data_IF_336776503448
#
_entry.id   IF_336776503448
#
_cell.length_a   1.000
_cell.length_b   1.000
_cell.length_c   1.000
_cell.angle_alpha   90.00
_cell.angle_beta   90.00
_cell.angle_gamma   90.00
#
_symmetry.space_group_name_H-M   'P 1'
#
loop_
_entity.id
_entity.type
_entity.pdbx_description
1 polymer ?
#
# COMPACT_ATOMS: atom_id res chain seq x y z
N UNK A 1 10.98 -5.83 -3.13
CA UNK A 1 12.39 -5.73 -2.43
C UNK A 1 12.78 -4.06 -1.74
N UNK A 2 13.40 -3.65 -3.29
CA UNK A 2 13.44 -2.23 -3.08
C UNK A 2 12.73 -1.27 -2.55
N UNK A 3 11.33 -0.97 -2.47
CA UNK A 3 10.11 0.01 -1.75
C UNK A 3 10.64 -0.15 0.11
N UNK A 4 10.67 -1.64 0.31
CA UNK A 4 11.05 -1.98 1.53
C UNK A 4 12.27 -1.81 2.29
N UNK A 5 13.17 -1.87 1.45
CA UNK A 5 14.82 -1.37 1.89
C UNK A 5 14.37 0.48 1.70
N UNK A 6 13.73 1.55 0.94
CA UNK A 6 13.93 1.91 0.90
C UNK A 6 12.91 2.92 2.33
N UNK A 7 12.00 1.97 2.67
CA UNK A 7 10.91 2.57 3.76
C UNK A 7 11.46 2.32 4.76
N UNK A 8 12.41 1.31 4.70
CA UNK A 8 13.51 0.99 6.13
C UNK A 8 14.23 1.98 6.27
N UNK A 9 14.93 2.56 5.71
CA UNK A 9 16.17 3.10 5.44
C UNK A 9 15.89 4.82 5.85
N UNK A 10 14.15 5.01 5.13
CA UNK A 10 13.75 6.31 5.80
C UNK A 10 12.87 6.38 6.76
N UNK A 11 13.02 4.92 8.05
CA UNK A 11 11.93 5.12 8.93
C UNK A 11 12.06 6.34 10.06
N UNK A 12 13.33 6.93 10.23
CA UNK A 12 13.64 7.96 10.79
C UNK A 12 12.69 9.02 10.14
N UNK A 13 12.15 9.42 9.26
CA UNK A 13 11.34 10.53 8.56
C UNK A 13 10.32 10.00 8.24
N UNK A 14 9.90 8.80 8.74
CA UNK A 14 8.01 8.48 8.37
C UNK A 14 7.72 8.59 9.71
N UNK A 15 8.54 7.47 11.20
CA UNK A 15 7.88 7.65 12.43
C UNK A 15 7.05 9.20 12.54
N UNK A 16 7.43 9.98 12.60
CA UNK A 16 6.53 11.14 12.57
C UNK A 16 5.44 11.88 11.52
N UNK A 17 5.50 11.50 10.74
CA UNK A 17 4.54 11.30 9.54
C UNK A 17 3.17 10.60 10.44
N UNK A 18 3.67 9.59 10.73
CA UNK A 18 2.70 8.81 11.30
C UNK A 18 1.89 9.07 12.19
N UNK A 19 2.69 9.98 13.33
CA UNK A 19 2.42 10.53 14.37
C UNK A 19 1.39 11.45 14.36
N UNK A 20 1.87 12.15 13.32
CA UNK A 20 1.28 13.20 13.01
C UNK A 20 -0.56 12.78 12.75
N UNK A 21 -0.31 11.64 11.73
CA UNK A 21 -1.62 11.44 11.14
C UNK A 21 -2.66 10.83 12.12
N UNK A 22 -1.99 10.26 13.49
CA UNK A 22 -2.42 9.56 14.82
C UNK A 22 -3.18 10.82 15.09
N UNK A 23 -2.41 11.63 15.77
CA UNK A 23 -2.81 13.14 16.41
C UNK A 23 -4.02 13.89 15.72
N UNK A 24 -3.79 13.98 14.48
CA UNK A 24 -4.90 14.37 13.66
C UNK A 24 -6.25 13.66 13.86
N UNK A 25 -5.95 11.99 13.90
CA UNK A 25 -7.17 12.15 13.52
C UNK A 25 -7.94 11.48 15.34
N UNK A 26 -7.34 11.85 16.39
CA UNK A 26 -7.58 11.87 17.84
C UNK A 26 -7.96 13.18 18.20
N UNK A 27 -7.40 14.34 17.29
CA UNK A 27 -8.11 16.12 17.38
C UNK A 27 -10.00 15.65 17.87
N UNK A 28 -10.03 16.51 18.03
CA UNK A 28 -11.62 16.90 18.52
C UNK A 28 -11.43 18.02 16.65
N UNK A 29 -12.38 17.93 16.09
CA UNK A 29 -12.83 18.12 14.58
C UNK A 29 -14.20 18.90 14.36
N UNK A 30 -14.43 19.29 13.54
CA UNK A 30 -15.88 20.18 12.97
C UNK A 30 -16.46 19.49 12.42
N UNK A 31 -17.65 19.18 12.05
CA UNK A 31 -18.38 18.27 11.02
C UNK A 31 -17.75 18.01 9.91
N UNK A 32 -17.23 19.21 9.46
CA UNK A 32 -17.25 19.29 7.81
C UNK A 32 -15.58 18.32 7.78
N UNK A 33 -14.84 18.74 8.77
CA UNK A 33 -13.43 18.23 8.76
C UNK A 33 -13.84 16.66 9.05
N UNK A 34 -14.03 16.27 9.33
CA UNK A 34 -14.62 14.83 9.89
C UNK A 34 -15.07 14.21 8.49
N UNK A 35 -15.84 15.19 7.88
CA UNK A 35 -16.38 14.63 6.32
C UNK A 35 -15.43 14.08 5.74
N UNK A 36 -14.61 15.26 5.71
CA UNK A 36 -13.24 15.21 4.21
C UNK A 36 -12.44 14.05 4.74
N UNK A 37 -11.96 13.81 6.13
CA UNK A 37 -11.17 12.44 6.19
C UNK A 37 -11.79 11.29 6.39
N UNK A 38 -13.03 11.11 6.69
CA UNK A 38 -13.72 9.87 6.23
C UNK A 38 -13.78 9.79 4.92
N UNK A 39 -13.91 10.50 4.02
CA UNK A 39 -13.92 10.67 2.39
C UNK A 39 -12.58 9.89 1.96
N UNK A 40 -11.45 10.35 2.73
CA UNK A 40 -9.79 10.29 2.46
C UNK A 40 -9.72 8.55 3.02
N UNK A 41 -10.23 8.34 4.04
CA UNK A 41 -9.96 6.80 4.74
C UNK A 41 -11.04 5.93 3.97
N UNK A 42 -12.16 6.16 3.20
CA UNK A 42 -12.67 5.36 2.20
C UNK A 42 -12.19 5.13 1.03
N UNK A 43 -11.38 6.23 0.79
CA UNK A 43 -10.28 5.99 -0.53
C UNK A 43 -9.34 5.20 -0.58
N UNK A 44 -8.45 5.00 0.59
CA UNK A 44 -7.24 4.40 1.25
C UNK A 44 -8.16 3.04 1.26
N UNK A 45 -9.05 2.92 2.13
CA UNK A 45 -9.65 1.66 1.77
C UNK A 45 -9.75 0.83 0.87
N UNK A 46 -10.13 1.70 0.18
CA UNK A 46 -10.76 0.93 -1.01
C UNK A 46 -9.51 0.22 -2.08
N UNK A 47 -8.55 1.46 -1.96
CA UNK A 47 -7.13 0.96 -2.52
C UNK A 47 -6.19 -0.17 -2.01
N UNK A 48 -6.81 -0.40 -0.65
CA UNK A 48 -6.41 -1.44 0.15
C UNK A 48 -6.95 -2.88 -0.06
N UNK A 49 -8.27 -2.72 -0.56
CA UNK A 49 -9.30 -4.16 -0.77
C UNK A 49 -8.71 -4.16 -2.60
N UNK A 50 -8.77 -3.18 -3.25
CA UNK A 50 -8.14 -3.56 -4.77
C UNK A 50 -6.57 -4.12 -4.50
N UNK A 51 -5.98 -4.05 -3.92
CA UNK A 51 -4.59 -4.56 -3.65
C UNK A 51 -4.81 -6.11 -3.42
N UNK A 52 -5.56 -6.32 -2.01
CA UNK A 52 -5.72 -7.46 -1.30
C UNK A 52 -6.46 -8.32 -2.95
N UNK A 53 -7.38 -7.50 -3.35
CA UNK A 53 -7.99 -8.87 -4.48
C UNK A 53 -7.14 -9.07 -5.25
N UNK A 54 -6.18 -8.10 -5.68
CA UNK A 54 -5.16 -8.82 -7.19
C UNK A 54 -3.94 -9.71 -6.18
N UNK A 55 -3.53 -9.63 -5.14
CA UNK A 55 -3.40 -10.84 -4.90
C UNK A 55 -3.47 -11.85 -4.33
N UNK A 56 -5.40 -12.30 -4.35
CA UNK A 56 -6.26 -13.44 -3.65
C UNK A 56 -6.01 -13.48 -5.62
N UNK A 57 -5.91 -12.96 -6.26
CA UNK A 57 -6.23 -13.42 -7.42
C UNK A 57 -4.89 -14.36 -8.24
N UNK A 58 -3.37 -13.35 -8.04
CA UNK A 58 -2.93 -14.42 -8.33
C UNK A 58 -2.45 -15.80 -7.63
N UNK A 59 -3.10 -15.63 -5.82
CA UNK A 59 -3.24 -17.05 -5.28
C UNK A 59 -3.88 -17.90 -6.28
N UNK A 60 -5.16 -17.87 -5.93
CA UNK A 60 -6.09 -18.84 -7.31
C UNK A 60 -5.41 -18.89 -8.68
N UNK A 61 -5.06 -18.01 -9.35
CA UNK A 61 -4.14 -18.35 -10.27
C UNK A 61 -3.25 -19.61 -10.35
N UNK A 62 -2.75 -19.31 -9.44
CA UNK A 62 -1.06 -20.11 -8.81
C UNK A 62 -1.59 -21.54 -8.62
N UNK A 63 -2.53 -21.04 -7.53
CA UNK A 63 -3.08 -22.84 -7.04
C UNK A 63 -3.79 -23.75 -8.52
N UNK A 64 -4.53 -23.14 -9.51
CA UNK A 64 -5.00 -23.53 -10.00
C UNK A 64 -4.22 -24.07 -11.15
N UNK A 65 -3.16 -23.06 -11.41
CA UNK A 65 -2.36 -23.82 -12.05
C UNK A 65 -1.36 -25.28 -11.72
N UNK A 66 -1.55 -25.20 -10.26
CA UNK A 66 -0.82 -25.98 -10.07
C UNK A 66 -1.62 -27.96 -9.93
N UNK A 67 -2.62 -27.47 -9.87
CA UNK A 67 -4.09 -28.46 -9.20
C UNK A 67 -4.45 -29.08 -11.40
N UNK A 68 -4.40 -28.16 -11.78
CA UNK A 68 -5.10 -28.49 -13.48
C UNK A 68 -3.58 -29.26 -14.30
N UNK A 69 -2.17 -28.93 -13.51
CA UNK A 69 -0.97 -28.90 -14.44
C UNK A 69 -1.21 -28.16 -15.61
N UNK A 70 -2.10 -27.01 -15.46
CA UNK A 70 -1.87 -25.83 -17.12
C UNK A 70 -1.39 -24.98 -16.70
N UNK A 71 -0.10 -24.38 -17.11
CA UNK A 71 0.31 -23.05 -16.73
C UNK A 71 -0.22 -22.07 -17.61
N UNK A 72 -0.72 -21.08 -17.32
CA UNK A 72 -0.73 -19.70 -18.35
C UNK A 72 0.01 -19.09 -18.47
N UNK A 73 1.12 -19.63 -18.07
CA UNK A 73 2.53 -19.10 -18.65
C UNK A 73 2.76 -19.41 -19.99
N UNK A 74 3.25 -18.04 -21.03
CA UNK A 74 3.72 -17.81 -22.47
C UNK A 74 5.14 -19.03 -22.21
N UNK A 75 5.27 -19.99 -23.25
CA UNK A 75 6.23 -20.80 -23.08
C UNK A 75 7.55 -20.61 -24.34
N UNK A 76 8.02 -19.61 -24.04
CA UNK A 76 9.13 -18.71 -24.27
C UNK A 76 10.47 -19.99 -25.24
N UNK A 77 10.40 -20.98 -24.64
CA UNK A 77 11.59 -22.15 -24.66
C UNK A 77 11.47 -22.92 -24.79
N UNK A 78 11.54 -23.75 -26.49
CA UNK A 78 11.09 -24.87 -26.90
C UNK A 78 11.82 -26.56 -26.38
N UNK A 79 12.41 -26.50 -24.87
CA UNK A 79 13.21 -27.03 -24.31
C UNK A 79 12.51 -27.55 -23.07
N UNK A 80 11.88 -26.43 -22.42
CA UNK A 80 10.89 -27.11 -20.92
C UNK A 80 9.99 -27.64 -21.17
N UNK A 81 10.76 -28.56 -19.99
CA UNK A 81 9.81 -30.09 -20.05
C UNK A 81 8.80 -30.20 -19.89
N UNK A 82 7.77 -30.65 -20.59
CA UNK A 82 6.25 -31.00 -20.77
C UNK A 82 5.87 -31.45 -19.44
N UNK A 83 4.70 -30.47 -19.07
CA UNK A 83 3.98 -30.68 -18.04
C UNK A 83 4.17 -30.29 -16.42
N UNK A 84 5.71 -29.73 -16.17
CA UNK A 84 6.24 -29.45 -15.16
C UNK A 84 6.50 -27.79 -15.09
N UNK A 85 5.75 -27.34 -15.27
CA UNK A 85 5.85 -25.52 -15.09
C UNK A 85 6.11 -24.85 -13.72
N UNK A 86 7.29 -24.82 -13.18
CA UNK A 86 7.25 -23.60 -12.42
C UNK A 86 6.36 -22.32 -12.45
N UNK A 87 5.54 -21.41 -11.44
CA UNK A 87 5.49 -19.68 -11.67
C UNK A 87 6.17 -19.46 -12.35
N UNK A 88 7.54 -19.23 -11.74
CA UNK A 88 8.81 -18.32 -12.10
C UNK A 88 9.74 -19.10 -12.81
N UNK A 89 10.20 -18.69 -14.24
CA UNK A 89 11.36 -19.26 -14.63
C UNK A 89 12.24 -18.75 -13.81
N UNK A 90 13.26 -19.66 -13.80
CA UNK A 90 14.84 -19.62 -12.89
C UNK A 90 15.45 -20.38 -13.12
N UNK A 91 17.19 -20.35 -12.75
CA UNK A 91 17.56 -21.55 -12.88
C UNK A 91 17.98 -22.15 -11.50
N UNK A 92 17.83 -23.94 -11.33
CA UNK A 92 17.78 -24.34 -10.11
C UNK A 92 18.98 -25.20 -9.76
N UNK A 93 19.45 -25.10 -8.77
CA UNK A 93 21.09 -25.73 -8.57
C UNK A 93 20.36 -27.51 -8.37
N UNK A 94 19.50 -27.61 -7.96
CA UNK A 94 18.53 -29.00 -7.68
C UNK A 94 17.99 -29.13 -8.84
N UNK A 95 17.80 -30.70 -8.76
CA UNK A 95 16.85 -31.19 -9.98
C UNK A 95 15.25 -30.83 -9.60
N UNK A 96 14.40 -30.44 -10.47
CA UNK A 96 12.97 -30.15 -9.99
C UNK A 96 12.22 -30.72 -10.68
N UNK A 97 12.64 -32.20 -11.61
CA UNK A 97 12.28 -32.88 -12.59
C UNK A 97 11.28 -33.83 -11.46
N UNK A 98 11.73 -34.05 -10.38
CA UNK A 98 11.49 -35.43 -9.86
C UNK A 98 10.18 -34.85 -8.30
N UNK A 99 9.77 -35.47 -7.92
CA UNK A 99 8.85 -35.27 -6.31
C UNK A 99 9.71 -36.10 -5.63
N UNK A 100 9.87 -35.12 -4.47
CA UNK A 100 9.01 -33.96 -3.63
C UNK A 100 9.92 -32.81 -4.16
N UNK A 101 10.73 -32.38 -5.21
CA UNK A 101 11.40 -31.26 -4.77
C UNK A 101 11.11 -30.66 -6.10
N UNK A 102 9.89 -30.93 -7.16
CA UNK A 102 8.98 -29.87 -7.65
C UNK A 102 8.05 -29.18 -7.02
N UNK A 103 7.37 -30.04 -5.69
CA UNK A 103 6.40 -29.29 -4.84
C UNK A 103 6.59 -28.28 -4.38
N UNK A 104 8.05 -28.53 -3.34
CA UNK A 104 8.71 -27.72 -2.50
C UNK A 104 9.06 -26.65 -2.87
N UNK A 105 9.97 -26.74 -4.34
CA UNK A 105 9.98 -25.78 -5.00
C UNK A 105 9.19 -24.45 -5.35
N UNK A 106 8.13 -25.07 -6.03
CA UNK A 106 6.47 -24.59 -6.66
C UNK A 106 5.82 -23.55 -5.09
N UNK A 107 5.88 -24.34 -3.61
CA UNK A 107 5.67 -23.70 -2.80
C UNK A 107 6.63 -22.75 -2.19
N UNK A 108 8.17 -22.52 -2.48
CA UNK A 108 8.48 -21.56 -1.77
C UNK A 108 8.50 -20.14 -3.28
N UNK A 109 7.84 -20.80 -4.50
CA UNK A 109 7.76 -19.71 -5.61
C UNK A 109 6.39 -19.04 -5.03
N UNK A 110 5.65 -20.34 -4.74
CA UNK A 110 4.11 -18.81 -4.08
C UNK A 110 4.23 -18.56 -2.94
N UNK A 111 5.30 -18.85 -1.86
CA UNK A 111 5.48 -18.29 -0.55
C UNK A 111 5.99 -16.23 -1.03
N UNK A 112 7.47 -16.96 -2.02
CA UNK A 112 7.66 -15.57 -2.39
C UNK A 112 6.82 -14.55 -3.31
N UNK A 113 6.43 -15.18 -4.34
CA UNK A 113 5.35 -14.07 -4.81
C UNK A 113 4.26 -13.73 -3.92
N UNK A 114 3.99 -14.20 -3.01
CA UNK A 114 2.71 -13.50 -2.63
C UNK A 114 3.32 -12.49 -1.01
N UNK A 115 4.36 -13.26 -0.39
CA UNK A 115 5.57 -12.10 0.24
C UNK A 115 5.98 -10.39 -0.30
N UNK A 116 6.44 -10.99 -1.71
CA UNK A 116 6.74 -10.06 -2.66
C UNK A 116 5.59 -8.66 -3.06
N UNK A 117 4.55 -9.70 -3.22
CA UNK A 117 3.38 -8.76 -3.74
C UNK A 117 2.67 -8.04 -2.77
N UNK A 118 2.83 -8.43 -1.24
CA UNK A 118 2.23 -8.00 -0.34
C UNK A 118 2.93 -7.12 0.24
N UNK A 119 4.21 -6.96 -0.11
CA UNK A 119 5.18 -6.04 0.84
C UNK A 119 5.08 -4.82 -0.53
N UNK A 120 4.92 -4.95 -1.85
CA UNK A 120 4.81 -3.69 -2.80
C UNK A 120 3.43 -3.29 -2.31
N UNK A 121 2.43 -3.74 -2.80
CA UNK A 121 1.04 -3.63 -1.89
C UNK A 121 0.90 -2.85 -0.87
N UNK A 122 1.91 -3.27 0.19
CA UNK A 122 1.45 -2.89 1.62
C UNK A 122 2.47 -0.85 1.83
N UNK A 123 3.56 -1.01 0.98
CA UNK A 123 4.57 0.40 1.10
C UNK A 123 3.57 0.94 -0.11
N UNK A 124 3.02 0.86 -0.95
CA UNK A 124 2.05 1.66 -2.07
C UNK A 124 0.62 2.42 -1.08
N UNK A 125 0.21 1.23 -0.55
CA UNK A 125 -1.05 1.68 0.40
C UNK A 125 -0.65 2.46 1.47
N UNK A 126 0.33 2.71 2.07
CA UNK A 126 1.46 3.27 3.49
C UNK A 126 1.54 4.76 2.26
N UNK A 127 2.00 5.16 1.23
CA UNK A 127 2.21 6.01 0.49
C UNK A 127 0.70 6.86 0.25
N UNK A 128 -0.13 6.01 -0.45
CA UNK A 128 -1.32 6.51 -0.64
C UNK A 128 -1.96 7.09 0.42
N UNK A 129 -2.03 5.90 1.66
CA UNK A 129 -2.60 6.95 2.62
C UNK A 129 -2.12 8.24 3.40
N UNK A 130 -0.78 8.33 3.54
CA UNK A 130 0.13 9.77 3.82
C UNK A 130 -0.44 10.83 2.51
N UNK A 131 -0.24 10.76 1.21
CA UNK A 131 -0.62 11.93 0.73
C UNK A 131 -2.13 12.08 0.81
N UNK A 132 -3.24 10.67 0.52
CA UNK A 132 -4.36 11.50 0.73
C UNK A 132 -4.37 12.10 2.04
N UNK A 133 -4.05 11.65 3.50
CA UNK A 133 -4.19 12.37 4.69
C UNK A 133 -3.78 14.09 3.98
N UNK A 134 -2.63 14.07 3.85
CA UNK A 134 -2.10 15.39 3.44
C UNK A 134 -2.74 16.30 2.77
N UNK A 135 -3.40 15.82 1.43
CA UNK A 135 -4.46 16.58 0.89
C UNK A 135 -5.85 16.75 1.43
N UNK A 136 -6.26 15.96 2.22
CA UNK A 136 -7.60 16.08 3.16
C UNK A 136 -7.00 16.98 4.46
N UNK A 137 -6.19 17.47 4.93
CA UNK A 137 -5.26 18.40 5.94
C UNK A 137 -5.53 19.50 5.44
N UNK A 138 -4.89 19.29 3.55
CA UNK A 138 -5.11 21.03 3.31
C UNK A 138 -6.48 21.25 2.79
N UNK A 139 -7.23 20.39 2.48
CA UNK A 139 -9.40 20.71 2.12
C UNK A 139 -9.60 21.18 3.59
N UNK A 140 -9.56 20.35 4.55
CA UNK A 140 -9.45 21.05 6.04
C UNK A 140 -8.82 22.73 6.09
N UNK A 141 -8.05 22.84 5.81
CA UNK A 141 -7.42 24.24 6.24
C UNK A 141 -8.00 25.06 5.28
N UNK A 142 -8.27 24.66 4.15
CA UNK A 142 -9.12 25.72 3.17
C UNK A 142 -10.54 25.82 3.59
N UNK A 143 -11.14 24.96 3.83
CA UNK A 143 -12.56 25.27 4.75
C UNK A 143 -12.21 25.92 5.67
N UNK A 144 -11.19 26.10 7.04
CA UNK A 144 -10.86 26.73 7.92
C UNK A 144 -10.84 28.47 7.87
N UNK A 145 -9.99 28.61 6.14
CA UNK A 145 -9.84 30.01 5.69
C UNK A 145 -10.72 30.46 4.89
N UNK A 146 -11.98 30.13 4.48
CA UNK A 146 -13.00 30.13 3.83
C UNK A 146 -14.12 30.65 5.40
N UNK A 147 -14.12 29.96 6.27
CA UNK A 147 -15.22 30.50 7.02
C UNK A 147 -14.23 31.52 8.31
N UNK A 148 -12.94 32.07 7.98
CA UNK A 148 -12.55 32.84 8.97
C UNK A 148 -13.11 34.24 9.02
N UNK A 149 -13.43 35.29 7.71
CA UNK A 149 -14.27 36.17 7.80
C UNK A 149 -15.57 36.08 8.44
N UNK A 150 -16.31 35.34 8.87
CA UNK A 150 -17.63 35.12 9.88
C UNK A 150 -17.35 35.04 11.41
N UNK A 151 -15.92 34.93 11.75
CA UNK A 151 -16.01 34.75 13.11
C UNK A 151 -15.13 35.71 13.79
N UNK A 152 -15.80 36.73 14.89
CA UNK A 152 -15.35 37.74 15.64
C UNK A 152 -13.64 37.57 15.96
N UNK A 153 -13.16 36.26 16.54
CA UNK A 153 -11.88 35.76 16.68
C UNK A 153 -10.95 35.64 15.48
N UNK A 154 -11.29 36.53 14.66
CA UNK A 154 -10.09 36.20 13.39
C UNK A 154 -8.85 35.99 13.74
N UNK A 155 -8.27 36.87 14.59
CA UNK A 155 -7.05 36.92 14.78
C UNK A 155 -5.93 35.69 15.17
N UNK A 156 -7.10 34.95 16.22
CA UNK A 156 -6.29 34.17 16.88
C UNK A 156 -6.49 32.69 16.17
N UNK A 157 -7.75 32.77 15.03
CA UNK A 157 -8.29 31.61 14.66
C UNK A 157 -7.29 32.06 13.21
N UNK A 158 -6.50 32.71 12.88
CA UNK A 158 -5.51 33.10 11.70
C UNK A 158 -4.17 32.27 12.58
N UNK A 159 -3.87 32.71 13.48
CA UNK A 159 -2.83 32.21 13.47
C UNK A 159 -2.88 30.79 13.80
N UNK A 160 -3.88 30.26 14.69
CA UNK A 160 -4.13 28.83 14.17
C UNK A 160 -4.07 28.09 13.04
N UNK A 161 -4.52 28.33 12.05
CA UNK A 161 -4.03 28.33 10.80
C UNK A 161 -3.00 28.19 10.17
N UNK A 162 -2.46 29.40 10.41
CA UNK A 162 -1.01 29.64 9.72
C UNK A 162 -0.26 28.14 10.44
N UNK A 163 -0.33 28.03 11.80
CA UNK A 163 0.72 27.58 12.86
C UNK A 163 0.33 25.73 12.37
N UNK A 164 -0.98 25.94 12.12
CA UNK A 164 -1.42 23.99 11.36
C UNK A 164 -0.58 24.13 10.14
N UNK A 165 -0.68 24.94 9.59
CA UNK A 165 -0.36 25.20 7.73
C UNK A 165 1.51 24.82 7.99
N UNK A 166 2.15 25.25 8.45
CA UNK A 166 3.45 25.07 8.79
C UNK A 166 3.82 23.50 9.52
N UNK A 167 2.86 23.27 10.59
CA UNK A 167 3.53 21.82 11.01
C UNK A 167 3.37 20.70 9.53
N UNK A 168 2.16 20.85 8.63
CA UNK A 168 1.91 20.02 8.00
C UNK A 168 2.69 19.97 6.96
N UNK A 169 3.34 21.31 6.47
CA UNK A 169 4.66 21.53 5.60
C UNK A 169 5.62 20.63 6.07
N UNK A 170 6.09 20.90 6.99
CA UNK A 170 7.34 20.45 8.19
C UNK A 170 7.51 19.27 8.48
N UNK A 171 6.52 18.16 8.19
CA UNK A 171 6.34 16.93 8.64
C UNK A 171 7.07 16.09 7.76
#
# INVERSE_FOLDING_TARGET
>A
MLKVFIMWYNKGALSPLIDMIVKDWIKVKMEEERIVMLKQARITRLLAICGALMILSTLLITFGSFLFGKTLRHVTNFTDPVGKHLPIQTYYPHDISNSPNFELTYLIQVIGLTTSGLSYTAVDNFLGLLILHICGQMENLYLRLLNLGKNSNFKELLKHNVKDHIRLIRS
#
